data_IF_279137810286
#
_entry.id   IF_279137810286
#
_cell.length_a   1.000
_cell.length_b   1.000
_cell.length_c   1.000
_cell.angle_alpha   90.00
_cell.angle_beta   90.00
_cell.angle_gamma   90.00
#
_symmetry.space_group_name_H-M   'P 1'
#
loop_
_entity.id
_entity.type
_entity.pdbx_description
1 polymer ?
#
# COMPACT_ATOMS: atom_id res chain seq x y z
N UNK A 1 7.95 -48.78 0.53
CA UNK A 1 7.83 -47.54 2.03
C UNK A 1 8.86 -46.59 1.53
N UNK A 2 7.99 -45.48 1.07
CA UNK A 2 8.91 -44.23 0.59
C UNK A 2 9.57 -43.57 1.75
N UNK A 3 10.75 -43.47 1.11
CA UNK A 3 11.79 -42.34 2.04
C UNK A 3 11.14 -40.87 1.83
N UNK A 4 10.68 -40.32 3.20
CA UNK A 4 10.67 -39.44 3.12
C UNK A 4 11.78 -38.58 3.72
N UNK A 5 12.92 -38.66 3.04
CA UNK A 5 14.13 -37.79 2.60
C UNK A 5 13.96 -36.48 3.47
N UNK A 6 14.04 -35.84 4.43
CA UNK A 6 13.24 -34.81 4.86
C UNK A 6 13.67 -33.57 3.75
N UNK A 7 14.00 -32.24 4.32
CA UNK A 7 14.37 -31.08 3.72
C UNK A 7 15.75 -30.39 4.06
N UNK A 8 16.68 -30.94 3.31
CA UNK A 8 17.76 -30.81 3.48
C UNK A 8 17.87 -29.37 4.27
N UNK A 9 18.62 -29.55 5.86
CA UNK A 9 18.94 -28.06 6.50
C UNK A 9 19.09 -26.96 5.65
N UNK A 10 20.13 -26.99 4.49
CA UNK A 10 20.20 -25.56 3.76
C UNK A 10 19.34 -25.35 2.95
N UNK A 11 18.21 -26.15 2.75
CA UNK A 11 16.96 -25.77 1.66
C UNK A 11 16.24 -25.18 3.23
N UNK A 12 15.70 -25.77 4.12
CA UNK A 12 15.01 -25.17 5.55
C UNK A 12 15.50 -23.16 5.50
N UNK A 13 16.86 -23.59 5.64
CA UNK A 13 17.05 -22.14 6.18
C UNK A 13 17.27 -20.92 4.68
N UNK A 14 17.28 -21.55 3.92
CA UNK A 14 16.55 -20.64 2.66
C UNK A 14 15.54 -20.18 2.84
N UNK A 15 14.31 -21.01 2.99
CA UNK A 15 12.95 -21.09 3.14
C UNK A 15 12.75 -20.06 4.19
N UNK A 16 13.29 -20.19 5.43
CA UNK A 16 13.31 -19.39 6.27
C UNK A 16 13.98 -17.48 6.22
N UNK A 17 14.93 -17.80 5.38
CA UNK A 17 15.22 -16.40 5.22
C UNK A 17 14.61 -15.93 4.13
N UNK A 18 13.97 -16.42 3.12
CA UNK A 18 13.11 -15.86 2.50
C UNK A 18 11.68 -15.58 2.66
N UNK A 19 11.18 -16.10 3.59
CA UNK A 19 9.70 -16.10 4.49
C UNK A 19 9.86 -14.46 5.60
N UNK A 20 11.73 -14.48 6.27
CA UNK A 20 11.72 -13.52 6.49
C UNK A 20 12.19 -11.94 6.26
N UNK A 21 12.90 -12.32 4.72
CA UNK A 21 12.67 -11.18 4.22
C UNK A 21 11.09 -10.80 3.72
N UNK A 22 10.30 -11.22 3.01
CA UNK A 22 9.14 -11.30 3.01
C UNK A 22 8.33 -10.17 4.64
N UNK A 23 8.51 -10.85 5.33
CA UNK A 23 7.84 -10.28 6.83
C UNK A 23 8.38 -8.74 6.59
N UNK A 24 10.02 -8.89 6.87
CA UNK A 24 10.54 -7.65 7.20
C UNK A 24 10.11 -6.37 5.86
N UNK A 25 9.90 -6.82 4.84
CA UNK A 25 9.24 -5.52 3.59
C UNK A 25 8.16 -5.48 3.85
N UNK A 26 7.10 -5.97 4.11
CA UNK A 26 5.68 -5.76 4.42
C UNK A 26 5.70 -4.78 6.03
N UNK A 27 6.75 -5.55 6.75
CA UNK A 27 6.86 -4.34 8.03
C UNK A 27 7.52 -3.16 7.94
N UNK A 28 8.17 -3.03 6.94
CA UNK A 28 8.98 -1.79 6.91
C UNK A 28 8.10 -0.50 6.02
N UNK A 29 7.29 -1.54 4.52
CA UNK A 29 6.65 -0.55 3.94
C UNK A 29 5.16 -0.28 4.80
N UNK A 30 4.98 -0.65 5.67
CA UNK A 30 3.60 -0.50 6.56
C UNK A 30 3.84 0.40 7.30
N UNK A 31 5.36 0.42 8.36
CA UNK A 31 5.68 1.68 8.96
C UNK A 31 5.75 2.73 8.09
N UNK A 32 5.95 3.51 6.83
CA UNK A 32 6.20 4.17 6.62
C UNK A 32 4.76 4.76 5.97
N UNK A 33 3.92 3.56 5.35
CA UNK A 33 2.92 3.74 5.32
C UNK A 33 1.63 4.70 6.41
N UNK A 34 2.20 4.41 7.97
CA UNK A 34 1.75 4.75 8.99
C UNK A 34 2.33 6.38 9.03
N UNK A 35 3.56 6.61 8.78
CA UNK A 35 4.48 7.84 8.86
C UNK A 35 3.94 8.59 7.37
N UNK A 36 3.07 8.21 6.52
CA UNK A 36 2.73 9.10 5.05
C UNK A 36 4.03 9.26 4.38
N UNK A 37 5.31 8.25 4.28
CA UNK A 37 5.81 8.29 3.21
C UNK A 37 5.74 7.03 2.48
N UNK A 38 6.52 7.56 1.46
CA UNK A 38 6.37 6.53 0.12
C UNK A 38 6.94 4.89 0.09
N UNK A 39 6.33 3.59 -0.23
CA UNK A 39 7.54 2.19 0.23
C UNK A 39 7.97 2.41 -0.46
N UNK A 40 9.41 1.66 0.03
CA UNK A 40 10.31 1.04 -0.47
C UNK A 40 10.66 -0.05 -1.14
N UNK A 41 9.94 -1.28 -0.62
CA UNK A 41 9.65 -2.35 -1.13
C UNK A 41 8.49 -2.54 -2.30
N UNK A 42 7.25 -2.28 -2.05
CA UNK A 42 6.32 -2.03 -3.31
C UNK A 42 6.71 -1.07 -4.12
N UNK A 43 6.40 -1.73 -5.44
CA UNK A 43 6.48 -0.84 -6.63
C UNK A 43 5.01 -0.23 -7.11
N UNK A 44 5.06 0.82 -8.11
CA UNK A 44 4.23 1.05 -8.28
C UNK A 44 3.65 0.38 -9.98
N UNK A 45 2.87 0.03 -9.23
CA UNK A 45 1.67 -1.12 -11.00
C UNK A 45 0.58 -0.34 -11.41
N UNK A 46 0.10 0.93 -10.90
CA UNK A 46 -1.44 1.08 -11.03
C UNK A 46 -1.45 2.14 -10.72
N UNK A 47 -1.98 3.71 -11.77
CA UNK A 47 -2.44 4.93 -11.06
C UNK A 47 -4.04 4.83 -11.15
N UNK A 48 -4.62 4.82 -10.09
CA UNK A 48 -6.43 5.26 -9.64
C UNK A 48 -6.87 6.18 -10.70
N UNK A 49 -8.43 6.12 -11.13
CA UNK A 49 -9.02 6.65 -11.96
C UNK A 49 -10.03 7.85 -11.07
N UNK A 50 -9.56 8.15 -9.93
CA UNK A 50 -9.76 8.79 -9.11
C UNK A 50 -9.49 10.23 -9.28
N UNK A 51 -8.34 10.55 -9.83
CA UNK A 51 -7.90 12.16 -9.53
C UNK A 51 -6.26 11.69 -9.41
N UNK A 52 -5.73 10.92 -9.07
CA UNK A 52 -3.95 11.34 -8.65
C UNK A 52 -3.70 10.31 -7.53
N UNK A 53 -4.56 9.28 -7.01
CA UNK A 53 -4.08 8.02 -5.92
C UNK A 53 -3.24 7.06 -7.11
N UNK A 54 -2.14 5.91 -6.18
CA UNK A 54 -1.78 5.42 -7.03
C UNK A 54 -1.45 3.99 -6.00
N UNK A 55 -1.70 2.61 -7.02
CA UNK A 55 -1.50 1.21 -6.07
C UNK A 55 -0.27 1.15 -6.22
N UNK A 56 0.20 0.27 -5.27
CA UNK A 56 1.79 0.02 -4.92
C UNK A 56 1.39 -1.58 -4.36
N UNK A 57 2.31 -2.51 -5.49
CA UNK A 57 2.40 -4.12 -4.92
C UNK A 57 3.27 -4.35 -4.62
N UNK A 58 3.02 -4.72 -3.69
CA UNK A 58 4.51 -6.18 -2.41
C UNK A 58 3.74 -7.15 -2.58
N UNK A 59 4.68 -8.37 -2.11
CA UNK A 59 4.70 -9.28 -2.20
C UNK A 59 3.96 -10.09 -1.05
N UNK A 60 2.20 -9.84 -1.41
CA UNK A 60 1.34 -10.37 -0.61
C UNK A 60 0.44 -8.97 0.50
N UNK A 61 0.97 -7.95 -0.12
CA UNK A 61 0.63 -7.05 0.02
C UNK A 61 0.38 -5.61 -0.69
N UNK A 62 -0.43 -4.68 -0.98
CA UNK A 62 -0.48 -3.79 -1.58
C UNK A 62 -0.26 -2.21 -0.32
N UNK A 63 0.12 -1.10 -1.04
CA UNK A 63 -0.16 0.10 -0.82
C UNK A 63 -0.64 1.22 -1.65
N UNK A 64 -1.74 1.82 -1.24
CA UNK A 64 -2.55 2.66 -2.06
C UNK A 64 -1.85 4.14 -1.28
N UNK A 65 -1.42 4.90 -2.15
CA UNK A 65 -1.35 6.33 -1.88
C UNK A 65 -2.49 7.05 -2.31
N UNK A 66 -3.25 7.49 -1.32
CA UNK A 66 -4.53 8.41 -1.77
C UNK A 66 -4.42 9.66 -2.35
N UNK A 67 -4.99 10.22 -3.01
CA UNK A 67 -4.88 11.65 -3.68
C UNK A 67 -6.40 11.75 -4.24
N UNK A 68 -7.11 12.08 -3.70
CA UNK A 68 -8.96 12.72 -4.32
C UNK A 68 -8.90 13.96 -3.88
N UNK A 69 -9.44 14.00 -5.27
CA UNK A 69 -9.52 15.54 -5.70
C UNK A 69 -10.77 16.27 -4.58
N UNK A 70 -11.08 17.41 -4.05
CA UNK A 70 -11.56 17.83 -2.73
C UNK A 70 -11.93 19.54 -2.63
N UNK A 71 -13.63 19.69 -1.89
CA UNK A 71 -13.11 20.98 -1.70
C UNK A 71 -13.85 21.10 -0.27
N UNK A 72 -14.00 22.32 0.31
CA UNK A 72 -14.10 22.43 1.61
C UNK A 72 -14.52 24.07 2.06
N UNK A 73 -15.78 24.33 2.02
CA UNK A 73 -15.89 25.66 2.70
C UNK A 73 -15.20 26.07 3.92
N UNK A 74 -14.76 26.95 3.98
CA UNK A 74 -13.98 27.70 5.46
C UNK A 74 -14.31 29.35 4.91
N UNK A 75 -15.03 29.49 6.25
CA UNK A 75 -15.73 30.78 6.24
C UNK A 75 -16.38 31.87 4.68
N UNK A 76 -17.05 30.72 4.18
CA UNK A 76 -17.80 31.01 3.01
C UNK A 76 -17.13 31.18 1.83
N UNK A 77 -15.65 30.87 1.68
CA UNK A 77 -15.01 30.59 0.63
C UNK A 77 -14.77 29.34 0.07
N UNK A 78 -14.63 28.42 -0.96
CA UNK A 78 -14.79 27.20 -1.82
C UNK A 78 -13.08 27.29 -1.56
N UNK A 79 -12.51 26.30 -0.52
CA UNK A 79 -10.95 25.89 -0.58
C UNK A 79 -11.14 24.30 -1.61
N UNK A 80 -10.39 24.56 -2.88
CA UNK A 80 -10.18 23.48 -3.57
C UNK A 80 -8.59 22.83 -3.02
N UNK A 81 -8.79 21.77 -2.90
CA UNK A 81 -7.34 20.48 -2.13
C UNK A 81 -7.65 19.10 -2.90
N UNK A 82 -7.09 18.45 -1.97
CA UNK A 82 -6.71 16.78 -1.90
C UNK A 82 -7.05 16.01 -0.47
N UNK A 83 -7.77 15.19 -0.54
CA UNK A 83 -8.00 14.01 0.58
C UNK A 83 -6.95 13.46 0.18
N UNK A 84 -5.56 13.45 0.93
CA UNK A 84 -4.54 12.44 0.83
C UNK A 84 -4.89 11.72 2.09
N UNK A 85 -3.67 10.26 1.84
CA UNK A 85 -3.15 9.48 3.03
C UNK A 85 -2.56 8.45 2.34
N UNK A 86 -2.14 7.59 3.06
CA UNK A 86 -1.15 6.14 2.42
C UNK A 86 -1.90 5.06 3.68
N UNK A 87 -2.12 3.95 3.00
CA UNK A 87 -3.10 2.84 3.49
C UNK A 87 -2.38 1.55 2.95
N UNK A 88 -2.29 0.48 3.88
CA UNK A 88 -1.85 -1.35 3.80
C UNK A 88 -2.96 -1.70 3.46
N UNK A 89 -2.81 -2.51 2.39
CA UNK A 89 -3.91 -3.57 2.05
C UNK A 89 -3.71 -4.83 2.07
N UNK A 90 -3.94 -5.64 3.24
CA UNK A 90 -3.42 -6.89 3.19
C UNK A 90 -4.05 -8.14 1.97
N UNK A 91 -3.37 -9.53 2.45
CA UNK A 91 -4.00 -10.52 1.88
C UNK A 91 -4.83 -10.88 2.48
N UNK A 92 -5.89 -11.69 1.30
CA UNK A 92 -5.89 -11.68 -0.21
C UNK A 92 -6.21 -10.17 -1.04
N UNK A 93 -6.97 -9.14 -0.26
CA UNK A 93 -7.00 -8.16 -0.72
C UNK A 93 -6.71 -7.94 -1.74
N UNK A 94 -5.51 -7.55 -1.82
CA UNK A 94 -4.37 -6.64 -2.56
C UNK A 94 -3.91 -7.04 -3.76
N UNK A 95 -4.59 -8.48 -4.10
CA UNK A 95 -4.62 -9.26 -5.34
C UNK A 95 -6.04 -8.44 -5.94
N UNK A 96 -7.42 -8.49 -5.26
CA UNK A 96 -8.59 -8.08 -6.15
C UNK A 96 -8.20 -6.55 -5.87
N UNK A 97 -7.64 -5.54 -5.52
CA UNK A 97 -7.46 -4.31 -5.88
C UNK A 97 -6.70 -4.02 -6.71
N UNK A 98 -5.68 -5.05 -7.22
CA UNK A 98 -5.02 -4.81 -8.45
C UNK A 98 -5.83 -5.06 -9.74
N UNK A 99 -7.11 -6.22 -9.35
CA UNK A 99 -8.09 -5.93 -10.91
C UNK A 99 -9.29 -5.30 -10.49
N UNK A 100 -9.06 -3.86 -9.64
CA UNK A 100 -10.65 -2.89 -9.29
C UNK A 100 -9.81 -1.83 -10.22
N UNK A 101 -10.97 -1.49 -10.78
CA UNK A 101 -10.79 0.00 -11.17
C UNK A 101 -11.24 1.10 -10.67
N UNK A 102 -12.11 0.79 -9.18
CA UNK A 102 -12.25 1.49 -7.90
C UNK A 102 -12.45 1.36 -6.84
N UNK A 103 -11.31 1.65 -5.95
CA UNK A 103 -11.05 1.26 -4.63
C UNK A 103 -11.54 2.56 -3.46
N UNK A 104 -11.79 2.22 -2.54
CA UNK A 104 -12.29 3.43 -1.33
C UNK A 104 -11.58 3.09 -0.04
N UNK A 105 -10.88 4.62 0.14
CA UNK A 105 -10.07 4.71 1.50
C UNK A 105 -10.95 3.80 2.64
N UNK A 106 -10.10 3.12 3.06
CA UNK A 106 -10.21 2.16 4.51
C UNK A 106 -9.83 3.04 5.73
N UNK A 107 -9.14 4.11 5.46
CA UNK A 107 -8.65 5.05 6.75
C UNK A 107 -9.63 6.47 6.08
N UNK A 108 -9.50 7.49 7.44
CA UNK A 108 -9.60 8.91 7.41
C UNK A 108 -8.48 9.38 6.38
N UNK A 109 -8.79 10.14 5.38
CA UNK A 109 -7.89 11.15 4.62
C UNK A 109 -7.57 12.52 5.47
N UNK A 110 -7.00 12.97 5.34
CA UNK A 110 -6.25 14.06 5.33
C UNK A 110 -7.16 15.41 4.55
N UNK A 111 -7.26 16.46 4.88
CA UNK A 111 -7.89 17.62 3.56
C UNK A 111 -6.13 18.54 3.32
N UNK A 112 -5.23 18.52 2.34
CA UNK A 112 -4.63 19.75 1.74
C UNK A 112 -4.84 20.01 0.83
N UNK A 113 -4.97 21.51 1.47
CA UNK A 113 -4.83 22.69 -0.11
C UNK A 113 -4.47 22.42 -1.10
N UNK A 114 -4.94 22.55 -2.28
CA UNK A 114 -3.91 22.97 -3.30
C UNK A 114 -3.26 23.81 -3.40
N UNK A 115 -1.89 23.35 -3.76
CA UNK A 115 -0.67 24.65 -3.80
C UNK A 115 0.36 24.88 -2.76
N UNK A 116 -0.20 24.27 -1.51
CA UNK A 116 0.69 24.22 -0.26
C UNK A 116 1.56 22.91 -0.25
N UNK A 117 3.12 23.07 -0.51
CA UNK A 117 3.93 22.41 -0.70
C UNK A 117 4.06 22.35 0.59
#
# INVERSE_FOLDING_TARGET
MARHDGIPIKKLLLIMAILFSLIAFYECDRSRAENDDYPLFAMNVKDLEDGGSLYYAGIGYGVVAWKIPSAREDNGITIHGFNVGKEIIGFPECYAALSSDSLSPGISLEFVKAGSR
#
